data_IF_277167530319
#
_entry.id   IF_277167530319
#
_cell.length_a   1.000
_cell.length_b   1.000
_cell.length_c   1.000
_cell.angle_alpha   90.00
_cell.angle_beta   90.00
_cell.angle_gamma   90.00
#
_symmetry.space_group_name_H-M   'P 1'
#
loop_
_entity.id
_entity.type
_entity.pdbx_description
1 polymer ?
#
# COMPACT_ATOMS: atom_id res chain seq x y z
N UNK A 1 -53.15 -18.41 58.71
CA UNK A 1 -52.70 -17.42 60.05
C UNK A 1 -51.59 -17.53 60.24
N UNK A 2 -50.43 -17.32 60.36
CA UNK A 2 -49.09 -17.39 61.30
C UNK A 2 -48.07 -18.01 60.09
N UNK A 3 -46.98 -17.51 59.87
CA UNK A 3 -45.77 -17.20 60.28
C UNK A 3 -44.67 -18.67 60.36
N UNK A 4 -43.51 -18.27 60.02
CA UNK A 4 -42.55 -17.42 60.20
C UNK A 4 -41.03 -17.69 59.00
N UNK A 5 -40.69 -17.11 58.79
CA UNK A 5 -39.16 -16.78 57.36
C UNK A 5 -38.35 -17.12 58.41
N UNK A 6 -37.51 -18.04 57.74
CA UNK A 6 -36.16 -18.19 58.03
C UNK A 6 -35.18 -17.77 57.10
N UNK A 7 -34.44 -16.39 57.26
CA UNK A 7 -33.36 -15.78 56.33
C UNK A 7 -31.85 -17.32 56.60
N UNK A 8 -32.03 -17.29 55.27
CA UNK A 8 -29.76 -17.72 55.41
C UNK A 8 -29.41 -17.04 54.71
N UNK A 9 -28.27 -15.99 55.15
CA UNK A 9 -27.41 -15.40 54.15
C UNK A 9 -26.66 -16.24 54.75
N UNK A 10 -26.26 -16.59 53.44
CA UNK A 10 -24.69 -17.41 52.70
C UNK A 10 -23.92 -16.38 51.87
N UNK A 11 -22.74 -16.22 52.97
CA UNK A 11 -21.26 -14.87 52.08
C UNK A 11 -21.12 -15.56 51.73
N UNK A 12 -20.80 -15.57 50.65
CA UNK A 12 -19.95 -16.64 49.94
C UNK A 12 -18.60 -15.60 50.09
N UNK A 13 -17.92 -16.43 50.10
CA UNK A 13 -16.26 -15.73 50.52
C UNK A 13 -15.72 -16.06 49.09
N UNK A 14 -15.49 -14.97 48.45
CA UNK A 14 -14.41 -14.52 46.97
C UNK A 14 -13.04 -14.32 48.07
N UNK A 15 -12.30 -15.88 47.89
CA UNK A 15 -11.16 -16.10 47.79
C UNK A 15 -10.51 -15.32 46.50
N UNK A 16 -10.14 -13.68 46.59
CA UNK A 16 -9.07 -13.05 45.88
C UNK A 16 -7.92 -13.63 46.28
N UNK A 17 -7.51 -14.53 45.49
CA UNK A 17 -6.19 -14.90 45.15
C UNK A 17 -5.51 -14.03 43.95
N UNK A 18 -4.50 -13.63 45.04
CA UNK A 18 -3.32 -12.43 44.74
C UNK A 18 -2.99 -13.14 43.74
N UNK A 19 -3.17 -12.68 42.33
CA UNK A 19 -2.40 -12.85 41.20
C UNK A 19 -1.26 -12.11 41.64
N UNK A 20 -0.25 -13.03 42.23
CA UNK A 20 1.18 -12.21 41.50
C UNK A 20 1.55 -12.40 39.91
N UNK A 21 1.42 -11.73 39.53
CA UNK A 21 1.81 -11.30 38.51
C UNK A 21 3.22 -10.83 38.80
N UNK A 22 4.05 -11.76 38.25
CA UNK A 22 5.43 -12.08 38.22
C UNK A 22 5.79 -10.79 37.08
N UNK A 23 6.20 -9.53 37.73
CA UNK A 23 6.36 -8.80 36.44
C UNK A 23 7.75 -9.55 36.08
N UNK A 24 7.47 -10.13 34.80
CA UNK A 24 7.91 -10.52 34.35
C UNK A 24 9.22 -9.40 33.79
N UNK A 25 10.31 -9.62 33.83
CA UNK A 25 10.95 -8.52 33.20
C UNK A 25 10.83 -8.10 31.40
N UNK A 26 10.75 -6.97 31.10
CA UNK A 26 10.60 -7.06 29.60
C UNK A 26 11.68 -7.97 29.30
N UNK A 27 11.01 -8.81 28.08
CA UNK A 27 12.34 -9.92 27.09
C UNK A 27 13.03 -9.16 26.50
N UNK A 28 14.57 -9.03 26.96
CA UNK A 28 15.75 -8.33 26.58
C UNK A 28 16.21 -8.49 25.14
N UNK A 29 16.44 -7.71 24.12
CA UNK A 29 16.59 -7.88 22.65
C UNK A 29 18.12 -8.78 22.71
N UNK A 30 18.63 -8.93 23.82
CA UNK A 30 19.50 -10.01 23.87
C UNK A 30 19.18 -11.60 23.66
N UNK A 31 17.61 -11.41 24.37
CA UNK A 31 17.14 -13.12 23.74
C UNK A 31 16.86 -13.79 22.80
N UNK A 32 16.56 -12.88 22.10
CA UNK A 32 16.59 -13.33 20.34
C UNK A 32 17.30 -13.61 19.85
N UNK A 33 17.48 -14.44 18.63
CA UNK A 33 18.27 -14.63 17.67
C UNK A 33 17.32 -14.00 16.34
N UNK A 34 18.29 -14.07 15.36
CA UNK A 34 17.67 -13.42 14.01
C UNK A 34 16.49 -14.63 13.18
N UNK A 35 16.64 -15.65 13.69
CA UNK A 35 15.70 -16.54 13.20
C UNK A 35 14.39 -16.91 14.32
N UNK A 36 14.18 -15.89 15.65
CA UNK A 36 13.61 -15.17 16.05
C UNK A 36 12.42 -14.27 15.85
N UNK A 37 13.40 -13.31 15.46
CA UNK A 37 12.87 -12.01 14.39
C UNK A 37 12.26 -12.47 13.39
N UNK A 38 12.77 -13.37 12.60
CA UNK A 38 12.31 -13.45 11.20
C UNK A 38 10.77 -14.06 11.09
N UNK A 39 10.78 -15.42 12.18
CA UNK A 39 9.51 -16.05 12.38
C UNK A 39 8.48 -15.28 12.87
N UNK A 40 9.00 -14.12 13.60
CA UNK A 40 7.80 -13.06 14.13
C UNK A 40 7.44 -12.24 13.27
N UNK A 41 8.05 -11.55 12.11
CA UNK A 41 8.00 -10.23 11.34
C UNK A 41 7.39 -11.56 10.31
N UNK A 42 7.53 -12.80 9.40
CA UNK A 42 6.60 -13.74 8.99
C UNK A 42 5.35 -13.65 9.16
N UNK A 43 5.12 -14.04 11.12
CA UNK A 43 3.82 -14.15 11.46
C UNK A 43 2.95 -12.49 10.90
N UNK A 44 3.84 -11.53 11.34
CA UNK A 44 3.10 -10.35 11.47
C UNK A 44 2.97 -9.88 9.46
N UNK A 45 3.54 -10.69 8.63
CA UNK A 45 3.00 -10.74 7.70
C UNK A 45 1.61 -11.33 6.76
N UNK A 46 1.98 -12.52 7.30
CA UNK A 46 0.58 -13.38 7.31
C UNK A 46 -0.52 -12.66 7.83
N UNK A 47 -0.22 -12.26 9.09
CA UNK A 47 -1.87 -11.75 10.05
C UNK A 47 -1.81 -10.22 9.14
N UNK A 48 -1.18 -9.51 8.80
CA UNK A 48 -1.63 -8.36 7.90
C UNK A 48 -2.07 -8.53 6.34
N UNK A 49 -1.49 -9.50 5.87
CA UNK A 49 -2.01 -10.13 4.49
C UNK A 49 -3.47 -10.54 4.93
N UNK A 50 -3.44 -11.71 6.15
CA UNK A 50 -5.22 -12.04 6.07
C UNK A 50 -6.17 -10.93 6.46
N UNK A 51 -5.97 -10.16 7.15
CA UNK A 51 -6.27 -8.55 7.42
C UNK A 51 -7.03 -8.02 6.61
N UNK A 52 -6.11 -7.94 5.79
CA UNK A 52 -6.45 -6.87 4.49
C UNK A 52 -7.19 -7.89 3.55
N UNK A 53 -7.22 -9.05 3.20
CA UNK A 53 -7.84 -9.54 2.13
C UNK A 53 -8.88 -9.79 2.68
N UNK A 54 -9.09 -10.44 4.01
CA UNK A 54 -10.56 -10.60 4.91
C UNK A 54 -11.75 -9.75 5.17
N UNK A 55 -10.72 -8.22 5.13
CA UNK A 55 -11.34 -7.17 5.36
C UNK A 55 -12.07 -6.85 4.49
N UNK A 56 -11.23 -6.51 2.85
CA UNK A 56 -11.73 -6.05 1.78
C UNK A 56 -12.22 -6.66 1.35
N UNK A 57 -12.41 -8.17 1.26
CA UNK A 57 -13.62 -8.91 0.58
C UNK A 57 -14.95 -9.15 1.24
N UNK A 58 -15.46 -8.10 2.48
CA UNK A 58 -16.11 -7.40 3.11
C UNK A 58 -16.89 -5.74 2.37
N UNK A 59 -15.91 -5.30 1.87
CA UNK A 59 -16.36 -4.03 1.38
C UNK A 59 -15.97 -3.76 -0.13
N UNK A 60 -17.08 -3.02 -0.43
CA UNK A 60 -17.20 -2.35 -1.96
C UNK A 60 -16.49 -0.99 -2.20
N UNK A 61 -16.06 -0.70 -2.87
CA UNK A 61 -15.96 0.74 -3.16
C UNK A 61 -16.68 1.61 -2.64
N UNK A 62 -17.78 1.58 -3.56
CA UNK A 62 -19.09 2.25 -2.61
C UNK A 62 -19.45 2.45 -1.56
N UNK A 63 -18.74 1.01 -0.92
CA UNK A 63 -19.31 1.38 0.74
C UNK A 63 -18.16 2.26 1.79
N UNK A 64 -16.82 2.25 0.61
CA UNK A 64 -15.97 2.93 1.44
C UNK A 64 -16.43 4.24 1.04
N UNK A 65 -16.63 4.69 -0.67
CA UNK A 65 -17.46 6.00 -0.34
C UNK A 65 -18.26 6.58 0.41
N UNK A 66 -19.86 6.02 0.70
CA UNK A 66 -20.35 5.83 1.94
C UNK A 66 -19.84 6.26 3.01
N UNK A 67 -18.36 5.37 3.56
CA UNK A 67 -18.05 6.06 4.71
C UNK A 67 -17.30 7.35 5.10
N UNK A 68 -16.90 7.89 3.60
CA UNK A 68 -16.10 9.16 3.72
C UNK A 68 -15.12 9.40 3.19
N UNK A 69 -14.90 8.02 2.60
CA UNK A 69 -13.32 7.79 2.14
C UNK A 69 -13.38 8.63 0.86
N UNK A 70 -12.88 8.87 -0.03
CA UNK A 70 -12.72 9.74 -1.36
C UNK A 70 -11.96 8.28 -2.35
N UNK A 71 -11.95 8.60 -3.21
CA UNK A 71 -11.69 7.91 -4.82
C UNK A 71 -10.10 7.63 -4.33
N UNK A 72 -9.53 8.06 -3.77
CA UNK A 72 -7.79 8.81 -3.66
C UNK A 72 -7.33 7.07 -2.60
N UNK A 73 -8.07 7.05 -1.66
CA UNK A 73 -8.36 5.65 -0.34
C UNK A 73 -8.07 4.47 -1.37
N UNK A 74 -9.27 4.10 -2.31
CA UNK A 74 -9.39 2.93 -3.17
C UNK A 74 -8.51 2.69 -3.95
N UNK A 75 -7.75 4.06 -4.64
CA UNK A 75 -6.43 4.46 -5.65
C UNK A 75 -5.40 3.45 -4.90
N UNK A 76 -5.03 3.93 -3.88
CA UNK A 76 -4.08 3.72 -3.10
C UNK A 76 -3.58 2.11 -2.14
N UNK A 77 -5.20 1.53 -2.47
CA UNK A 77 -4.92 -0.10 -1.98
C UNK A 77 -4.56 -0.54 -3.31
N UNK A 78 -5.06 0.05 -4.74
CA UNK A 78 -3.96 -0.82 -5.73
C UNK A 78 -2.95 -0.13 -6.22
N UNK A 79 -2.35 0.88 -5.58
CA UNK A 79 -1.21 1.43 -5.42
C UNK A 79 -0.25 0.50 -5.22
N UNK A 80 -0.28 0.21 -3.87
CA UNK A 80 0.07 -0.66 -2.48
C UNK A 80 0.06 -2.06 -3.13
N UNK A 81 -1.17 -2.28 -3.96
CA UNK A 81 -1.53 -3.88 -4.45
C UNK A 81 -0.47 -4.09 -5.56
N UNK A 82 0.22 -3.38 -6.18
CA UNK A 82 0.55 -2.90 -7.06
C UNK A 82 1.89 -3.74 -7.16
N UNK A 83 2.77 -2.60 -5.61
CA UNK A 83 3.78 -2.80 -5.60
C UNK A 83 4.07 -4.12 -4.51
N UNK A 84 3.34 -4.81 -4.03
CA UNK A 84 3.25 -5.93 -3.29
C UNK A 84 3.43 -7.47 -4.36
N UNK A 85 2.40 -7.02 -5.30
CA UNK A 85 2.22 -7.93 -6.02
C UNK A 85 3.13 -9.33 -6.87
N UNK A 86 4.60 -8.61 -6.79
CA UNK A 86 5.57 -9.46 -7.52
C UNK A 86 6.05 -10.24 -6.55
N UNK A 87 5.66 -9.90 -5.02
CA UNK A 87 6.39 -10.81 -3.94
C UNK A 87 5.31 -11.74 -3.60
N UNK A 88 4.64 -12.12 -4.29
CA UNK A 88 3.05 -12.98 -4.15
C UNK A 88 3.44 -14.04 -4.84
N UNK A 89 4.11 -14.92 -4.82
CA UNK A 89 4.47 -16.40 -5.62
C UNK A 89 3.36 -17.00 -5.70
N UNK A 90 1.86 -17.23 -4.83
CA UNK A 90 1.15 -17.68 -5.29
C UNK A 90 0.28 -17.47 -4.41
N UNK A 91 -0.89 -17.51 -4.94
CA UNK A 91 -2.26 -16.95 -4.54
C UNK A 91 -3.11 -18.46 -4.34
N UNK A 92 -3.09 -19.34 -3.19
CA UNK A 92 -4.00 -20.18 -3.09
C UNK A 92 -5.51 -19.89 -3.29
N UNK A 93 -6.15 -20.65 -3.97
CA UNK A 93 -7.31 -20.73 -4.62
C UNK A 93 -8.65 -20.71 -3.97
N UNK A 94 -8.51 -21.01 -2.08
CA UNK A 94 -9.45 -21.15 -1.59
C UNK A 94 -9.56 -19.25 -0.84
N UNK A 95 -8.52 -18.52 -1.03
CA UNK A 95 -8.37 -17.30 -0.58
C UNK A 95 -9.39 -16.74 -1.56
N UNK A 96 -10.35 -15.58 -0.40
CA UNK A 96 -11.72 -14.70 -1.22
C UNK A 96 -11.06 -13.74 -1.89
N UNK A 97 -11.98 -13.36 -2.90
CA UNK A 97 -11.70 -13.01 -4.39
C UNK A 97 -10.95 -10.82 -3.23
N UNK A 98 -9.84 -10.83 -3.81
CA UNK A 98 -9.10 -10.03 -3.95
C UNK A 98 -10.29 -8.63 -4.30
N UNK A 99 -10.38 -7.57 -4.05
CA UNK A 99 -11.52 -6.68 -4.66
C UNK A 99 -10.52 -5.18 -5.63
N UNK A 100 -9.05 -5.02 -4.46
CA UNK A 100 -8.61 -4.77 -5.62
C UNK A 100 -7.26 -4.87 -6.79
N UNK A 101 -6.96 -4.50 -7.98
CA UNK A 101 -6.21 -5.19 -8.57
C UNK A 101 -4.71 -4.20 -9.07
N UNK A 102 -4.18 -5.02 -9.42
CA UNK A 102 -2.84 -4.55 -9.57
C UNK A 102 -2.70 -3.34 -10.94
N UNK A 103 -2.35 -2.53 -11.06
CA UNK A 103 -2.50 -1.95 -11.85
C UNK A 103 -1.05 -2.50 -13.16
N UNK A 104 -1.60 -1.84 -14.96
CA UNK A 104 0.09 -2.24 -15.57
C UNK A 104 1.52 -2.41 -15.24
N UNK A 105 2.14 -3.34 -15.25
CA UNK A 105 3.83 -2.86 -14.67
C UNK A 105 4.43 -1.81 -15.66
N UNK A 106 4.77 -0.58 -14.60
CA UNK A 106 6.15 0.08 -14.77
C UNK A 106 7.46 -0.40 -13.99
N UNK A 107 8.28 -0.56 -15.19
CA UNK A 107 9.78 -0.51 -14.64
C UNK A 107 10.64 0.10 -14.89
N UNK A 108 11.42 1.03 -13.85
CA UNK A 108 12.36 1.78 -13.70
C UNK A 108 13.98 1.13 -14.67
N UNK A 109 14.43 1.59 -15.65
CA UNK A 109 15.33 1.26 -16.62
C UNK A 109 17.04 1.64 -16.25
N UNK A 110 16.82 2.72 -15.97
CA UNK A 110 17.78 3.96 -15.76
C UNK A 110 18.80 3.51 -14.24
N UNK A 111 19.85 3.23 -14.47
CA UNK A 111 21.41 3.13 -13.63
C UNK A 111 21.41 4.07 -12.67
N UNK A 112 21.88 4.00 -11.84
CA UNK A 112 22.71 5.03 -10.73
C UNK A 112 21.62 6.17 -10.19
N UNK A 113 22.52 7.20 -9.91
CA UNK A 113 21.56 8.41 -8.83
C UNK A 113 21.22 8.63 -9.64
N UNK A 114 19.84 8.91 -9.03
CA UNK A 114 18.62 9.81 -9.75
C UNK A 114 18.39 11.21 -8.70
N UNK A 115 18.89 12.10 -9.49
CA UNK A 115 18.74 13.83 -8.54
C UNK A 115 17.36 14.48 -9.30
N UNK A 116 17.18 15.67 -8.72
CA UNK A 116 16.26 16.62 -9.48
C UNK A 116 17.28 16.82 -10.91
N UNK A 117 16.47 17.34 -11.94
CA UNK A 117 16.92 17.91 -13.26
C UNK A 117 17.56 16.53 -14.02
N UNK A 118 17.82 15.16 -13.75
CA UNK A 118 18.27 14.50 -13.92
C UNK A 118 17.25 13.88 -14.89
N UNK A 119 17.40 13.46 -16.41
CA UNK A 119 16.52 11.81 -17.32
C UNK A 119 16.74 10.48 -16.29
N UNK A 120 15.90 10.07 -16.42
CA UNK A 120 15.24 8.87 -16.23
C UNK A 120 14.73 7.91 -17.10
N UNK A 121 14.82 6.89 -17.50
CA UNK A 121 13.68 5.86 -18.24
C UNK A 121 13.52 5.09 -17.70
N UNK A 122 11.97 4.62 -18.14
CA UNK A 122 10.97 3.67 -17.84
C UNK A 122 10.27 2.80 -19.06
N UNK A 123 10.02 1.88 -18.73
CA UNK A 123 9.21 0.90 -19.35
C UNK A 123 7.88 0.15 -19.34
N UNK A 124 7.41 -0.07 -19.94
CA UNK A 124 5.97 -0.45 -19.87
C UNK A 124 6.09 -1.96 -20.86
N UNK A 125 6.86 -3.10 -20.36
CA UNK A 125 7.28 -4.14 -20.97
C UNK A 125 5.84 -5.03 -21.63
N UNK A 126 5.56 -4.97 -22.82
CA UNK A 126 4.70 -6.03 -23.49
C UNK A 126 3.55 -4.54 -23.91
N UNK A 127 3.53 -3.71 -23.88
CA UNK A 127 2.34 -2.47 -23.80
C UNK A 127 2.79 -1.80 -24.11
N UNK A 128 2.11 -0.68 -25.12
CA UNK A 128 2.38 0.75 -25.31
C UNK A 128 1.08 1.34 -24.83
N UNK A 129 1.62 2.88 -24.29
CA UNK A 129 0.35 3.75 -23.21
C UNK A 129 -0.34 4.76 -24.55
N UNK A 130 -2.05 4.32 -23.80
CA UNK A 130 -2.27 5.16 -25.30
C UNK A 130 -3.21 6.72 -24.51
N UNK A 131 -2.88 6.96 -25.13
CA UNK A 131 -3.06 8.73 -24.66
C UNK A 131 -4.86 8.33 -24.59
N UNK A 132 -5.65 9.75 -23.47
CA UNK A 132 -7.28 9.62 -23.73
C UNK A 132 -7.68 9.11 -24.90
N UNK A 133 -8.33 8.59 -25.56
CA UNK A 133 -9.16 8.29 -26.33
C UNK A 133 -9.63 9.17 -27.49
N UNK A 134 -9.09 9.64 -28.84
CA UNK A 134 -9.72 10.59 -29.45
C UNK A 134 -8.53 12.33 -29.02
N UNK A 135 -7.22 11.93 -28.63
CA UNK A 135 -6.24 13.56 -27.90
C UNK A 135 -4.76 12.92 -28.33
N UNK A 136 -4.76 13.95 -28.80
CA UNK A 136 -2.94 13.76 -28.64
C UNK A 136 -2.72 14.39 -27.33
N UNK A 137 -3.39 14.10 -26.43
CA UNK A 137 -3.00 14.54 -24.88
C UNK A 137 -1.77 14.28 -24.66
N UNK A 138 -1.12 14.72 -23.70
CA UNK A 138 0.15 14.89 -23.25
C UNK A 138 -0.41 13.15 -21.75
N UNK A 139 0.38 12.44 -21.84
CA UNK A 139 1.10 11.20 -20.81
C UNK A 139 1.91 12.38 -19.80
N UNK A 140 1.98 11.58 -18.37
CA UNK A 140 2.32 12.18 -17.54
C UNK A 140 2.97 11.29 -16.90
N UNK A 141 4.42 11.73 -16.05
CA UNK A 141 4.83 11.04 -14.86
C UNK A 141 4.50 12.01 -13.46
N UNK A 142 3.45 11.20 -12.87
CA UNK A 142 2.97 11.70 -11.53
C UNK A 142 4.01 10.28 -10.64
N UNK A 143 4.70 11.70 -9.24
CA UNK A 143 5.45 10.92 -8.68
C UNK A 143 4.85 11.22 -7.33
N UNK A 144 4.25 10.17 -6.21
CA UNK A 144 3.76 10.49 -5.26
C UNK A 144 4.85 10.40 -3.97
N UNK A 145 5.29 11.79 -3.47
CA UNK A 145 6.24 12.28 -2.52
C UNK A 145 5.90 13.06 -1.50
N UNK A 146 6.42 12.84 -0.40
CA UNK A 146 6.38 13.53 1.24
C UNK A 146 5.38 14.73 1.09
N UNK A 147 6.17 15.51 0.34
CA UNK A 147 5.56 16.68 -0.26
C UNK A 147 3.71 17.15 -0.28
N UNK A 148 3.90 15.81 -1.40
CA UNK A 148 2.44 15.37 -1.95
C UNK A 148 2.67 15.55 -3.45
N UNK A 149 1.26 15.29 -4.39
CA UNK A 149 1.74 14.71 -5.64
C UNK A 149 2.78 15.99 -6.72
N UNK A 150 3.53 15.17 -7.56
CA UNK A 150 3.83 16.25 -8.83
C UNK A 150 4.10 15.92 -9.63
N UNK A 151 3.97 16.16 -10.39
CA UNK A 151 3.65 15.64 -12.50
C UNK A 151 4.95 16.27 -12.59
N UNK A 152 5.37 15.55 -13.86
CA UNK A 152 6.28 15.88 -14.97
C UNK A 152 5.85 15.35 -15.98
N UNK A 153 6.03 15.87 -17.12
CA UNK A 153 5.76 15.43 -18.73
C UNK A 153 6.22 14.38 -19.14
N UNK A 154 5.76 13.03 -19.58
CA UNK A 154 6.62 12.26 -20.28
C UNK A 154 6.94 12.09 -21.55
N UNK A 155 7.77 11.81 -22.23
CA UNK A 155 8.96 11.54 -23.37
C UNK A 155 8.73 10.62 -24.12
N UNK A 156 8.19 10.14 -24.95
CA UNK A 156 8.06 8.62 -25.60
C UNK A 156 9.40 8.08 -26.24
N UNK A 157 9.67 7.14 -26.13
CA UNK A 157 11.18 6.83 -26.74
C UNK A 157 10.65 6.36 -28.14
N UNK A 158 11.44 5.75 -28.92
CA UNK A 158 11.41 5.35 -30.33
C UNK A 158 10.72 4.24 -30.55
N UNK A 159 10.84 3.08 -29.58
CA UNK A 159 10.45 1.81 -29.22
C UNK A 159 8.15 1.71 -29.24
N UNK A 160 8.25 3.05 -28.27
CA UNK A 160 6.59 3.09 -28.53
C UNK A 160 6.49 2.61 -26.73
N UNK A 161 7.35 1.75 -26.13
CA UNK A 161 7.68 1.07 -24.97
C UNK A 161 7.94 1.92 -23.71
N UNK A 162 8.97 2.86 -24.21
CA UNK A 162 10.11 3.52 -22.91
C UNK A 162 9.87 4.69 -23.27
N UNK A 163 10.02 5.11 -22.11
CA UNK A 163 9.76 6.64 -21.53
C UNK A 163 10.88 7.46 -20.88
N UNK A 164 10.63 8.44 -21.08
CA UNK A 164 12.36 9.22 -20.41
C UNK A 164 11.48 10.27 -19.54
N UNK A 165 11.62 10.73 -18.17
CA UNK A 165 11.63 11.82 -17.51
C UNK A 165 12.45 12.18 -17.01
N UNK A 166 12.10 13.96 -17.20
CA UNK A 166 13.28 14.42 -16.58
C UNK A 166 12.13 15.28 -15.01
N UNK A 167 13.48 14.65 -13.70
CA UNK A 167 13.02 14.49 -12.58
C UNK A 167 12.42 15.97 -12.48
N UNK A 168 11.30 16.29 -11.83
CA UNK A 168 10.69 17.57 -11.43
C UNK A 168 11.35 18.26 -10.17
N UNK A 169 11.17 19.37 -10.14
CA UNK A 169 11.18 19.81 -8.43
C UNK A 169 10.52 19.27 -7.69
N UNK A 170 10.68 19.81 -6.33
CA UNK A 170 9.77 19.43 -5.10
C UNK A 170 9.69 17.40 -4.65
N UNK A 171 10.04 16.94 -5.52
CA UNK A 171 10.49 15.42 -5.29
C UNK A 171 11.77 15.04 -4.71
N UNK A 172 12.01 14.29 -3.63
CA UNK A 172 12.94 14.01 -2.98
C UNK A 172 13.16 12.52 -2.26
N UNK A 173 13.89 11.90 -1.90
CA UNK A 173 13.80 10.87 -1.29
C UNK A 173 12.91 9.49 -1.91
N UNK A 174 12.35 8.72 -1.16
CA UNK A 174 11.64 7.44 -1.48
C UNK A 174 10.35 7.59 -2.73
N UNK A 175 10.10 7.67 -3.48
CA UNK A 175 9.05 8.52 -4.21
C UNK A 175 8.26 7.21 -5.15
N UNK A 176 7.07 7.12 -5.05
CA UNK A 176 6.01 5.92 -5.89
C UNK A 176 5.90 7.04 -7.54
N UNK A 177 6.26 6.42 -8.66
CA UNK A 177 6.11 7.34 -9.78
C UNK A 177 5.33 6.20 -10.48
N UNK A 178 3.66 6.63 -10.80
CA UNK A 178 2.95 6.28 -11.76
C UNK A 178 2.97 7.10 -13.05
N UNK A 179 3.06 6.19 -13.98
CA UNK A 179 2.07 6.97 -15.26
C UNK A 179 0.46 7.17 -15.19
N UNK A 180 0.38 8.28 -15.97
CA UNK A 180 -1.08 8.95 -16.55
C UNK A 180 -1.78 9.41 -17.75
N UNK A 181 -2.66 9.38 -17.65
CA UNK A 181 -3.44 10.33 -18.83
C UNK A 181 -4.10 11.30 -18.65
N UNK A 182 -3.84 12.14 -16.85
CA UNK A 182 -4.35 13.31 -16.56
C UNK A 182 -3.07 13.78 -16.16
N UNK A 183 -3.25 15.47 -16.17
CA UNK A 183 -2.30 16.55 -15.95
C UNK A 183 -2.19 17.03 -14.37
N UNK A 184 -3.47 16.84 -13.54
CA UNK A 184 -3.59 16.85 -12.01
C UNK A 184 -3.31 15.90 -11.46
N UNK A 185 -1.96 15.62 -10.91
CA UNK A 185 -1.74 14.56 -9.75
C UNK A 185 -2.13 14.69 -8.53
N UNK A 186 -3.14 15.82 -7.68
CA UNK A 186 -3.65 16.13 -6.56
C UNK A 186 -4.85 15.03 -7.33
N UNK A 187 -5.66 14.75 -8.04
CA UNK A 187 -6.87 14.00 -7.59
C UNK A 187 -6.85 12.66 -9.52
N UNK A 188 -5.96 12.18 -9.06
CA UNK A 188 -6.18 11.12 -9.91
C UNK A 188 -7.01 9.95 -10.12
N UNK A 189 -8.21 9.91 -10.98
CA UNK A 189 -9.03 8.73 -10.58
C UNK A 189 -8.33 6.94 -10.74
N UNK A 190 -8.67 6.35 -10.88
CA UNK A 190 -7.89 4.57 -10.98
C UNK A 190 -8.01 4.14 -12.75
N UNK A 191 -9.02 4.70 -13.39
CA UNK A 191 -8.90 4.98 -14.77
C UNK A 191 -7.57 5.75 -15.58
N UNK A 192 -7.79 6.96 -14.75
CA UNK A 192 -6.34 7.74 -15.43
C UNK A 192 -4.89 6.88 -14.91
N UNK A 193 -4.70 6.00 -14.18
CA UNK A 193 -3.47 5.36 -13.54
C UNK A 193 -3.11 4.43 -15.21
N UNK A 194 -2.08 4.59 -16.05
CA UNK A 194 -2.03 3.63 -16.55
C UNK A 194 -0.45 2.23 -16.80
N UNK A 195 -0.12 2.77 -15.85
CA UNK A 195 1.30 2.62 -15.38
C UNK A 195 1.35 2.46 -14.14
N UNK A 196 2.13 1.18 -13.25
CA UNK A 196 2.70 1.71 -11.81
C UNK A 196 1.79 1.47 -10.80
N UNK A 197 2.36 2.14 -9.31
CA UNK A 197 3.47 2.79 -9.72
C UNK A 197 5.19 2.01 -9.37
N UNK A 198 6.00 2.48 -10.05
CA UNK A 198 7.61 1.45 -9.39
C UNK A 198 7.54 2.41 -8.33
N UNK A 199 8.87 2.18 -7.42
CA UNK A 199 9.75 3.06 -6.10
C UNK A 199 10.38 4.16 -7.20
N UNK A 200 11.38 4.89 -7.21
CA UNK A 200 12.31 6.17 -7.21
C UNK A 200 12.63 6.64 -5.86
N UNK A 201 13.91 6.27 -5.77
CA UNK A 201 15.04 6.41 -4.68
C UNK A 201 15.32 8.29 -5.40
N UNK A 202 14.70 9.04 -4.99
CA UNK A 202 15.34 10.73 -5.76
C UNK A 202 16.45 11.31 -4.29
N UNK A 203 17.91 11.18 -4.53
CA UNK A 203 18.91 11.90 -3.88
C UNK A 203 18.75 13.39 -4.15
N UNK A 204 18.58 13.91 -3.34
CA UNK A 204 18.90 15.71 -2.91
C UNK A 204 20.11 15.96 -3.69
N UNK A 205 20.13 16.92 -4.28
CA UNK A 205 21.28 17.19 -5.18
C UNK A 205 22.04 17.92 -3.93
#
# INVERSE_FOLDING_TARGET
MISVALLLAAVGLTQAVPFKSALEKRQSLAQFNDVDILNYALTLEHLEDKFYREGLANFTQAQFAAAGFDATFYRYLQEIFTLASPFIVSCPSDNPTFPVRAYPKLVLTSTGPVTVGSKITVSTPGYVLAPVTGSNAPLFASFASAGGPVNAELTRMGNGMDYSITIPEGVAGLNYLRLSNCGDATHLSEDQILAGPVVVEITKA
#
